data_IF_902977082673
#
_entry.id   IF_902977082673
#
_cell.length_a   1.000
_cell.length_b   1.000
_cell.length_c   1.000
_cell.angle_alpha   90.00
_cell.angle_beta   90.00
_cell.angle_gamma   90.00
#
_symmetry.space_group_name_H-M   'P 1'
#
loop_
_entity.id
_entity.type
_entity.pdbx_description
1 polymer ?
#
# COMPACT_ATOMS: atom_id res chain seq x y z
N UNK A 1 6.06 11.44 -17.94
CA UNK A 1 5.31 11.15 -19.23
C UNK A 1 5.50 12.23 -20.67
N UNK A 2 5.72 11.70 -21.77
CA UNK A 2 5.35 12.69 -23.06
C UNK A 2 3.74 12.66 -22.85
N UNK A 3 3.47 13.93 -24.39
CA UNK A 3 2.36 13.72 -24.63
C UNK A 3 1.75 12.93 -25.09
N UNK A 4 2.31 12.07 -26.05
CA UNK A 4 2.21 10.91 -27.01
C UNK A 4 1.60 10.11 -26.37
N UNK A 5 2.55 9.51 -24.86
CA UNK A 5 2.22 8.43 -24.05
C UNK A 5 0.31 8.88 -23.35
N UNK A 6 0.24 10.03 -22.92
CA UNK A 6 -0.40 10.19 -22.21
C UNK A 6 -2.28 10.32 -23.22
N UNK A 7 -1.41 10.63 -24.50
CA UNK A 7 -2.84 10.73 -25.66
C UNK A 7 -3.03 9.22 -25.61
N UNK A 8 -2.06 8.40 -25.85
CA UNK A 8 -2.40 6.97 -25.65
C UNK A 8 -3.12 6.36 -24.97
N UNK A 9 -3.27 7.10 -23.34
CA UNK A 9 -3.71 6.08 -22.36
C UNK A 9 -5.23 6.31 -22.49
N UNK A 10 -5.28 7.95 -23.23
CA UNK A 10 -6.56 8.77 -22.83
C UNK A 10 -7.37 7.49 -24.24
N UNK A 11 -6.82 7.30 -25.46
CA UNK A 11 -7.26 7.17 -26.79
C UNK A 11 -8.13 5.68 -25.79
N UNK A 12 -7.07 5.16 -25.34
CA UNK A 12 -7.12 3.41 -24.78
C UNK A 12 -8.14 3.42 -23.50
N UNK A 13 -8.50 4.52 -22.91
CA UNK A 13 -9.34 4.89 -21.80
C UNK A 13 -11.26 4.72 -22.40
N UNK A 14 -11.06 5.79 -23.20
CA UNK A 14 -12.43 6.45 -23.86
C UNK A 14 -12.66 5.74 -25.42
N UNK A 15 -14.11 5.57 -25.40
CA UNK A 15 -13.91 4.49 -26.86
C UNK A 15 -15.40 5.96 -27.15
N UNK A 16 -15.42 6.03 -28.57
CA UNK A 16 -16.27 7.04 -28.55
C UNK A 16 -17.32 6.77 -28.44
N UNK A 17 -18.54 7.24 -27.94
CA UNK A 17 -20.26 6.52 -28.52
C UNK A 17 -21.05 7.08 -29.93
N UNK A 18 -20.39 7.61 -30.26
CA UNK A 18 -21.07 7.95 -31.74
C UNK A 18 -21.95 9.19 -31.45
N UNK A 19 -22.40 9.81 -30.45
CA UNK A 19 -22.77 10.94 -30.18
C UNK A 19 -21.87 12.41 -29.43
N UNK A 20 -21.08 12.08 -29.89
CA UNK A 20 -19.91 13.24 -29.43
C UNK A 20 -19.41 12.97 -28.01
N UNK A 21 -19.42 12.05 -27.30
CA UNK A 21 -19.18 11.74 -25.95
C UNK A 21 -18.54 10.63 -25.80
N UNK A 22 -17.68 10.13 -24.74
CA UNK A 22 -16.88 8.94 -24.47
C UNK A 22 -17.31 8.13 -23.65
N UNK A 23 -17.29 7.08 -24.11
CA UNK A 23 -17.76 5.55 -23.17
C UNK A 23 -16.41 5.19 -22.42
N UNK A 24 -16.50 5.11 -21.23
CA UNK A 24 -15.36 4.44 -20.35
C UNK A 24 -15.24 3.07 -20.52
N UNK A 25 -13.48 2.75 -21.04
CA UNK A 25 -13.64 1.53 -21.00
C UNK A 25 -12.44 0.93 -20.24
N UNK A 26 -13.39 -0.33 -18.98
CA UNK A 26 -12.65 -1.04 -18.34
C UNK A 26 -12.13 -2.30 -19.06
N UNK A 27 -11.30 -2.66 -18.83
CA UNK A 27 -10.50 -4.47 -19.07
C UNK A 27 -10.38 -5.22 -17.61
N UNK A 28 -10.25 -6.20 -17.70
CA UNK A 28 -10.44 -6.94 -16.61
C UNK A 28 -9.17 -7.14 -16.25
N UNK A 29 -8.69 -7.21 -15.24
CA UNK A 29 -7.02 -7.45 -14.84
C UNK A 29 -7.23 -8.93 -13.83
N UNK A 30 -6.26 -9.65 -14.43
CA UNK A 30 -5.42 -10.51 -13.50
C UNK A 30 -4.37 -10.55 -13.20
N UNK A 31 -4.33 -9.74 -11.28
CA UNK A 31 -3.35 -9.84 -10.66
C UNK A 31 -2.15 -11.00 -10.50
N UNK A 32 -2.07 -11.86 -11.02
CA UNK A 32 -1.47 -12.44 -10.95
C UNK A 32 -0.37 -11.82 -12.31
N UNK A 33 -0.71 -11.76 -13.59
CA UNK A 33 0.36 -10.98 -14.42
C UNK A 33 0.40 -10.13 -14.38
N UNK A 34 0.22 -9.29 -13.14
CA UNK A 34 0.96 -7.89 -13.21
C UNK A 34 2.27 -7.92 -12.83
N UNK A 35 2.99 -6.77 -13.08
CA UNK A 35 4.23 -6.46 -12.48
C UNK A 35 4.01 -6.53 -10.85
N UNK A 36 4.95 -7.11 -10.31
CA UNK A 36 4.88 -6.71 -8.74
C UNK A 36 4.27 -5.15 -8.54
N UNK A 37 5.76 -4.18 -8.85
CA UNK A 37 5.06 -3.03 -8.57
C UNK A 37 4.20 -2.17 -8.61
N UNK A 38 3.32 -2.47 -9.96
CA UNK A 38 1.92 -2.38 -10.58
C UNK A 38 0.90 -2.40 -8.85
N UNK A 39 1.31 -3.98 -8.75
CA UNK A 39 0.17 -4.49 -7.45
C UNK A 39 0.81 -3.75 -6.29
N UNK A 40 1.94 -2.99 -6.24
CA UNK A 40 2.37 -2.29 -4.77
C UNK A 40 1.22 -0.97 -5.30
N UNK A 41 1.93 -0.10 -6.80
CA UNK A 41 0.77 1.03 -6.39
C UNK A 41 -0.59 0.75 -5.93
N UNK A 42 -1.50 -0.48 -5.98
CA UNK A 42 -2.01 -0.16 -5.81
C UNK A 42 -2.66 -0.45 -4.13
N UNK A 43 -2.02 -1.50 -3.34
CA UNK A 43 -1.79 -1.62 -2.03
C UNK A 43 -1.37 -0.37 -1.46
N UNK A 44 -0.05 0.30 -2.07
CA UNK A 44 0.47 1.37 -1.29
C UNK A 44 -1.07 2.18 -1.60
N UNK A 45 -1.64 2.44 -1.98
CA UNK A 45 -2.99 3.68 -2.08
C UNK A 45 -4.25 3.06 -1.03
N UNK A 46 -4.44 1.56 -1.10
CA UNK A 46 -5.24 1.41 -0.15
C UNK A 46 -4.74 1.25 1.30
N UNK A 47 -3.31 0.86 1.63
CA UNK A 47 -2.82 1.23 3.13
C UNK A 47 -3.11 2.43 3.81
N UNK A 48 -2.27 3.57 2.81
CA UNK A 48 -3.01 4.70 3.12
C UNK A 48 -4.52 5.29 3.30
N UNK A 49 -4.91 4.70 2.65
CA UNK A 49 -6.64 5.48 2.59
C UNK A 49 -7.28 4.58 3.79
N UNK A 50 -6.55 2.93 4.23
CA UNK A 50 -7.11 2.30 5.46
C UNK A 50 -6.45 2.98 6.49
N UNK A 51 -5.11 3.33 6.67
CA UNK A 51 -4.72 4.14 8.02
C UNK A 51 -5.28 5.45 8.41
N UNK A 52 -5.28 6.14 7.59
CA UNK A 52 -6.37 7.51 7.39
C UNK A 52 -7.86 7.07 8.05
N UNK A 53 -8.24 6.33 7.47
CA UNK A 53 -10.18 6.04 7.63
C UNK A 53 -10.10 5.40 9.16
N UNK A 54 -8.72 4.86 10.21
CA UNK A 54 -8.63 4.29 11.32
C UNK A 54 -8.36 6.24 12.20
N UNK A 55 -7.54 6.81 11.56
CA UNK A 55 -7.05 7.86 12.44
C UNK A 55 -8.24 9.03 12.47
N UNK A 56 -9.23 8.71 11.80
CA UNK A 56 -10.39 9.53 11.98
C UNK A 56 -11.52 8.84 13.53
N UNK A 57 -11.18 8.10 13.91
CA UNK A 57 -11.64 7.68 15.40
C UNK A 57 -10.91 8.53 16.30
N UNK A 58 -9.76 9.27 16.23
CA UNK A 58 -9.23 9.98 17.33
C UNK A 58 -8.83 10.88 16.50
N UNK A 59 -8.74 11.80 15.90
CA UNK A 59 -9.10 13.46 15.56
C UNK A 59 -9.52 13.73 13.98
N UNK A 60 -10.42 14.33 14.53
CA UNK A 60 -11.52 14.75 13.41
C UNK A 60 -11.29 16.22 12.82
N UNK A 61 -10.38 17.07 13.26
CA UNK A 61 -10.44 18.34 13.10
C UNK A 61 -9.29 19.14 12.70
N UNK A 62 -8.34 18.65 13.06
CA UNK A 62 -6.51 19.11 12.53
C UNK A 62 -6.01 17.86 11.82
N UNK A 63 -6.33 18.79 10.14
CA UNK A 63 -5.54 17.77 9.00
C UNK A 63 -4.43 17.78 8.95
N UNK A 64 -3.69 18.66 9.15
CA UNK A 64 -2.19 18.71 9.21
C UNK A 64 -1.59 17.27 10.51
N UNK A 65 -2.55 17.45 11.37
CA UNK A 65 -1.83 15.74 12.40
C UNK A 65 -2.34 14.62 12.03
N UNK A 66 -3.31 14.94 11.24
CA UNK A 66 -3.97 13.43 10.74
C UNK A 66 -2.87 13.31 9.27
N UNK A 67 -2.61 14.24 8.53
CA UNK A 67 -1.38 13.67 7.52
C UNK A 67 -0.13 13.36 8.02
N UNK A 68 0.57 14.20 8.91
CA UNK A 68 1.98 13.78 9.86
C UNK A 68 1.56 12.77 10.31
N UNK A 69 0.89 11.81 10.93
CA UNK A 69 0.77 10.89 11.74
C UNK A 69 0.62 9.68 10.70
N UNK A 70 -0.39 9.60 9.65
CA UNK A 70 -0.75 9.00 8.40
C UNK A 70 0.37 8.39 7.80
N UNK A 71 1.55 9.48 7.28
CA UNK A 71 2.73 9.61 6.78
C UNK A 71 3.70 8.62 7.66
N UNK A 72 3.68 8.58 8.85
CA UNK A 72 4.50 7.87 9.82
C UNK A 72 4.25 6.71 9.96
N UNK A 73 2.77 6.54 10.27
CA UNK A 73 2.56 5.03 10.11
C UNK A 73 2.64 4.34 8.73
N UNK A 74 2.41 4.82 7.38
CA UNK A 74 2.74 4.10 6.06
C UNK A 74 3.93 4.50 5.46
N UNK A 75 5.34 4.24 6.31
CA UNK A 75 6.69 4.55 5.86
C UNK A 75 7.13 3.35 5.98
N UNK A 76 8.07 3.15 4.91
CA UNK A 76 8.76 1.72 5.04
C UNK A 76 9.44 1.00 6.02
N UNK A 77 9.96 2.05 6.72
CA UNK A 77 10.48 1.50 8.23
C UNK A 77 9.06 0.88 8.92
N UNK A 78 7.87 1.33 9.24
CA UNK A 78 6.55 0.80 9.96
C UNK A 78 6.24 -0.25 8.99
N UNK A 79 5.94 -0.22 7.74
CA UNK A 79 5.42 -1.30 7.17
C UNK A 79 6.40 -2.78 7.40
N UNK A 80 7.69 -2.61 6.67
CA UNK A 80 8.97 -3.65 7.54
C UNK A 80 8.46 -4.35 8.56
N UNK A 81 8.07 -3.31 9.14
CA UNK A 81 8.36 -3.99 11.17
C UNK A 81 6.97 -4.63 11.21
N UNK A 82 5.88 -4.44 10.52
CA UNK A 82 4.52 -4.98 10.78
C UNK A 82 4.47 -6.15 9.27
N UNK A 83 5.10 -6.09 8.33
CA UNK A 83 5.44 -7.74 7.63
C UNK A 83 6.06 -8.69 8.25
N UNK A 84 6.71 -7.92 8.93
CA UNK A 84 7.99 -9.45 9.81
C UNK A 84 7.25 -9.74 11.41
N UNK A 85 6.22 -8.63 11.86
CA UNK A 85 5.38 -9.60 13.05
C UNK A 85 3.98 -10.21 12.53
N UNK A 86 3.76 -10.12 11.14
CA UNK A 86 2.15 -10.75 10.89
C UNK A 86 2.58 -11.73 10.26
N UNK A 87 4.13 -11.89 9.86
CA UNK A 87 4.33 -13.28 8.37
C UNK A 87 3.76 -14.14 8.76
N UNK A 88 4.14 -14.68 10.51
CA UNK A 88 3.33 -16.14 10.70
C UNK A 88 1.85 -16.25 10.61
N UNK A 89 1.23 -15.38 9.88
CA UNK A 89 -0.37 -15.18 10.06
C UNK A 89 -0.22 -15.53 8.65
N UNK A 90 0.08 -15.66 7.43
CA UNK A 90 0.03 -15.73 6.36
C UNK A 90 0.42 -16.47 5.54
N UNK A 91 -0.08 -17.00 4.11
CA UNK A 91 -0.28 -18.55 3.42
C UNK A 91 0.77 -18.36 3.19
N UNK A 92 1.72 -19.56 2.30
CA UNK A 92 2.48 -19.88 1.37
C UNK A 92 2.29 -18.94 0.16
N UNK A 93 1.11 -18.64 -0.25
CA UNK A 93 0.84 -18.10 -1.44
C UNK A 93 1.52 -16.47 -1.43
N UNK A 94 0.50 -16.39 -0.28
CA UNK A 94 0.58 -14.55 0.08
C UNK A 94 2.19 -14.24 0.63
N UNK A 95 2.72 -14.93 0.97
CA UNK A 95 4.52 -15.11 1.31
C UNK A 95 5.05 -14.83 0.12
N UNK A 96 4.69 -16.04 -0.92
CA UNK A 96 5.21 -16.01 -2.36
C UNK A 96 4.99 -15.08 -2.74
N UNK A 97 3.35 -14.04 -2.70
CA UNK A 97 3.43 -12.84 -3.62
C UNK A 97 4.00 -11.87 -2.99
N UNK A 98 4.58 -11.48 -2.13
CA UNK A 98 5.47 -10.90 -1.28
C UNK A 98 6.93 -11.12 -1.41
N UNK A 99 7.18 -12.32 -1.40
CA UNK A 99 8.71 -12.24 -2.17
C UNK A 99 8.94 -11.68 -3.33
N UNK A 100 8.25 -12.07 -4.29
CA UNK A 100 7.94 -11.19 -5.63
C UNK A 100 7.86 -9.75 -5.71
N UNK A 101 7.06 -9.38 -4.94
CA UNK A 101 7.60 -7.97 -4.85
C UNK A 101 8.60 -7.24 -4.33
N UNK A 102 9.23 -7.93 -3.12
CA UNK A 102 10.57 -7.62 -2.42
C UNK A 102 11.58 -7.65 -3.08
N UNK A 103 12.00 -8.57 -4.25
CA UNK A 103 12.69 -9.23 -4.89
C UNK A 103 12.51 -8.03 -6.80
N UNK A 104 11.36 -7.20 -6.29
CA UNK A 104 11.79 -6.11 -7.47
C UNK A 104 12.93 -5.46 -7.37
N UNK A 105 13.39 -5.08 -8.77
CA UNK A 105 13.98 -4.16 -8.73
C UNK A 105 13.33 -2.83 -8.82
N UNK A 106 13.79 -1.49 -7.96
CA UNK A 106 13.15 -0.27 -7.94
C UNK A 106 13.83 0.83 -7.28
N UNK A 107 14.00 1.70 -7.70
CA UNK A 107 14.28 3.14 -7.12
C UNK A 107 14.01 3.82 -5.57
N UNK A 108 15.65 3.10 -4.63
CA UNK A 108 15.28 3.10 -3.02
C UNK A 108 15.33 4.43 -2.62
N UNK A 109 14.03 4.66 -1.51
CA UNK A 109 13.77 6.11 -1.04
C UNK A 109 14.88 6.41 0.02
N UNK A 110 15.28 7.60 -0.20
CA UNK A 110 16.19 8.11 1.05
C UNK A 110 16.04 7.81 2.33
N UNK A 111 14.37 7.43 2.85
CA UNK A 111 14.27 7.98 4.14
C UNK A 111 14.40 6.29 4.95
N UNK A 112 14.49 5.16 4.06
CA UNK A 112 14.59 3.72 4.60
C UNK A 112 15.95 2.94 3.87
N UNK A 113 15.94 2.25 4.81
CA UNK A 113 17.25 1.24 3.86
C UNK A 113 16.79 0.26 3.14
N UNK A 114 17.85 0.10 2.02
CA UNK A 114 17.16 -0.56 0.77
C UNK A 114 16.37 -2.20 1.50
N UNK A 115 16.84 -2.16 2.12
CA UNK A 115 16.28 -4.14 3.11
C UNK A 115 15.00 -3.12 3.28
N UNK A 116 14.30 -2.29 3.82
CA UNK A 116 13.19 -1.55 4.15
C UNK A 116 11.98 -1.44 3.34
N UNK A 117 12.82 -0.77 2.13
CA UNK A 117 12.03 -0.49 0.97
C UNK A 117 11.91 -1.05 0.39
N UNK A 118 12.72 -2.45 0.11
CA UNK A 118 12.26 -3.71 -0.52
C UNK A 118 11.24 -4.81 0.45
N UNK A 119 11.46 -4.22 1.47
CA UNK A 119 10.08 -5.25 2.32
C UNK A 119 8.92 -4.45 2.46
N UNK A 120 8.51 -3.24 2.43
CA UNK A 120 7.18 -2.52 2.01
C UNK A 120 6.88 -3.06 0.70
N UNK A 121 7.47 -2.27 -0.26
CA UNK A 121 7.41 -3.14 -1.85
C UNK A 121 6.40 -4.19 -1.72
N UNK A 122 6.91 -4.93 -0.91
CA UNK A 122 6.35 -6.78 -0.55
C UNK A 122 5.22 -6.52 -0.04
N UNK A 123 5.22 -6.24 1.05
CA UNK A 123 3.59 -5.79 1.68
C UNK A 123 2.72 -4.96 0.66
N UNK A 124 3.09 -3.69 0.13
CA UNK A 124 2.39 -3.61 -0.72
C UNK A 124 1.76 -3.89 -1.87
N UNK A 125 2.82 -4.84 -2.42
CA UNK A 125 2.41 -5.73 -3.62
C UNK A 125 1.35 -6.50 -2.73
N UNK A 126 1.27 -7.61 -1.83
CA UNK A 126 0.58 -8.45 -1.50
C UNK A 126 -0.93 -7.56 -0.91
N UNK A 127 -0.76 -6.42 -0.67
CA UNK A 127 -2.15 -5.97 -0.34
C UNK A 127 -3.20 -5.55 -1.52
N UNK A 128 -2.36 -5.14 -2.44
CA UNK A 128 -2.19 -4.35 -4.20
C UNK A 128 -2.93 -5.95 -4.64
N UNK A 129 -2.41 -7.18 -4.52
CA UNK A 129 -3.09 -8.43 -4.84
C UNK A 129 -4.15 -9.16 -4.52
N UNK A 130 -4.61 -8.71 -3.32
CA UNK A 130 -5.67 -9.06 -2.21
C UNK A 130 -6.85 -7.92 -2.57
N UNK A 131 -6.41 -7.24 -3.04
CA UNK A 131 -7.47 -5.76 -3.70
C UNK A 131 -7.83 -6.07 -5.04
N UNK A 132 -7.16 -6.63 -5.91
CA UNK A 132 -7.23 -6.91 -7.03
C UNK A 132 -8.35 -8.28 -7.47
N UNK A 133 -8.13 -8.85 -6.34
CA UNK A 133 -8.52 -10.29 -6.09
C UNK A 133 -9.89 -10.20 -5.67
N UNK A 134 -10.50 -8.96 -5.26
CA UNK A 134 -11.71 -8.73 -4.15
C UNK A 134 -11.85 -9.49 -3.12
N UNK A 135 -11.08 -10.11 -2.35
CA UNK A 135 -10.68 -10.65 -1.44
C UNK A 135 -10.96 -9.57 0.10
N UNK A 136 -11.92 -8.93 0.10
CA UNK A 136 -11.87 -7.96 1.45
C UNK A 136 -11.99 -7.95 2.19
N UNK A 137 -12.51 -9.40 2.67
CA UNK A 137 -12.24 -10.02 4.17
C UNK A 137 -10.55 -10.07 4.66
N UNK A 138 -9.78 -10.94 3.68
CA UNK A 138 -8.65 -11.33 4.18
C UNK A 138 -7.67 -10.05 3.68
N UNK A 139 -7.67 -9.19 2.63
CA UNK A 139 -7.08 -7.68 2.79
C UNK A 139 -7.86 -7.01 4.28
N UNK A 140 -8.73 -6.85 4.12
CA UNK A 140 -9.15 -6.06 5.73
C UNK A 140 -8.30 -6.50 7.01
N UNK A 141 -8.19 -7.91 7.17
CA UNK A 141 -7.62 -8.33 8.33
C UNK A 141 -6.33 -8.44 8.36
N UNK A 142 -5.37 -8.57 7.47
CA UNK A 142 -4.07 -8.53 6.69
C UNK A 142 -3.43 -6.85 7.32
N UNK A 143 -4.36 -5.79 6.70
CA UNK A 143 -4.73 -4.40 7.36
C UNK A 143 -4.62 -3.92 8.32
N UNK A 144 -5.42 -4.67 9.03
CA UNK A 144 -5.92 -4.53 10.50
C UNK A 144 -4.33 -4.93 11.23
N UNK A 145 -3.88 -6.40 10.93
CA UNK A 145 -3.48 -6.68 11.92
C UNK A 145 -2.10 -5.77 11.98
N UNK A 146 -1.60 -5.48 10.59
CA UNK A 146 -0.48 -4.29 10.17
C UNK A 146 -0.42 -3.06 11.10
N UNK A 147 -1.61 -2.57 10.94
CA UNK A 147 -2.21 -1.17 11.85
C UNK A 147 -2.01 -1.24 13.53
N UNK A 148 -2.32 -2.44 13.69
CA UNK A 148 -2.43 -2.66 15.21
C UNK A 148 -0.90 -3.06 15.70
N UNK A 149 -0.08 -3.44 14.70
CA UNK A 149 1.30 -4.01 14.82
C UNK A 149 2.01 -2.55 15.33
N UNK A 150 1.79 -1.71 13.91
CA UNK A 150 2.58 -0.58 14.08
C UNK A 150 2.01 0.82 15.35
N UNK A 151 0.76 0.60 15.80
CA UNK A 151 -0.17 1.69 16.41
C UNK A 151 0.96 0.97 18.01
N UNK A 152 1.16 -0.49 18.22
CA UNK A 152 1.66 -0.80 19.70
C UNK A 152 3.46 -0.44 19.35
N UNK A 153 3.77 -0.35 18.64
CA UNK A 153 5.46 -0.17 18.72
C UNK A 153 5.56 1.17 18.51
N UNK A 154 5.01 1.81 17.78
CA UNK A 154 4.88 3.40 17.97
C UNK A 154 4.73 4.20 19.68
N UNK A 155 3.77 2.99 20.04
CA UNK A 155 3.28 3.66 21.60
C UNK A 155 4.74 3.27 22.30
N UNK A 156 5.03 2.05 21.96
CA UNK A 156 6.48 1.68 22.47
C UNK A 156 7.39 2.42 22.59
N UNK A 157 7.88 2.84 21.27
CA UNK A 157 8.80 3.80 20.64
C UNK A 157 8.58 5.58 22.05
N UNK A 158 7.26 6.14 21.91
CA UNK A 158 7.43 6.87 23.04
C UNK A 158 7.50 6.61 24.20
N UNK A 159 7.04 5.63 24.38
CA UNK A 159 7.12 5.42 25.77
C UNK A 159 8.58 4.99 26.35
N UNK A 160 8.93 4.69 25.54
CA UNK A 160 10.90 4.04 25.69
C UNK A 160 11.41 5.76 25.78
N UNK A 161 10.98 6.72 25.12
CA UNK A 161 11.80 7.98 24.52
C UNK A 161 11.36 9.39 26.11
N UNK A 162 9.94 9.03 26.65
CA UNK A 162 9.63 9.68 27.55
C UNK A 162 10.71 9.00 29.10
N UNK A 163 11.57 8.52 29.26
CA UNK A 163 12.52 7.70 30.05
C UNK A 163 13.65 7.78 29.99
N UNK A 164 14.01 8.87 28.65
CA UNK A 164 15.51 9.30 29.14
C UNK A 164 15.36 10.66 29.55
N UNK A 165 16.32 10.99 30.71
CA UNK A 165 16.33 12.02 31.61
C UNK A 165 16.98 12.87 30.89
#
# INVERSE_FOLDING_TARGET
MTFEHFQKLVDMMFVPDGAGGALQRYQEVNPRSLHPLVLAYIGDAYFHLFVRGRLLSYEQNKVQVLNQFSAQMVSAVWQDKAYHAIEPMLTEEEIAIYKRGRNCKSRVSKSASVAQYHSSTGFEALLGTLYLQEDNDRLYEIAEAAFQVISRAMMEEVAAGQKQP
#
